data_IF_605541998038
#
_entry.id   IF_605541998038
#
_cell.length_a   1.000
_cell.length_b   1.000
_cell.length_c   1.000
_cell.angle_alpha   90.00
_cell.angle_beta   90.00
_cell.angle_gamma   90.00
#
_symmetry.space_group_name_H-M   'P 1'
#
loop_
_entity.id
_entity.type
_entity.pdbx_description
1 polymer ?
#
# COMPACT_ATOMS: atom_id res chain seq x y z
N UNK A 1 8.40 -15.28 -10.46
CA UNK A 1 8.33 -14.45 -8.69
C UNK A 1 7.45 -16.24 -8.12
N UNK A 2 7.92 -15.90 -6.83
CA UNK A 2 7.40 -16.63 -6.02
C UNK A 2 5.59 -16.10 -5.70
N UNK A 3 4.47 -16.25 -5.39
CA UNK A 3 3.49 -16.10 -4.72
C UNK A 3 3.77 -14.88 -3.62
N UNK A 4 4.66 -15.43 -2.65
CA UNK A 4 4.96 -14.42 -1.26
C UNK A 4 5.85 -13.25 -2.14
N UNK A 5 6.49 -13.30 -3.00
CA UNK A 5 7.37 -11.72 -3.51
C UNK A 5 6.29 -10.74 -4.26
N UNK A 6 5.12 -11.57 -4.45
CA UNK A 6 4.59 -10.64 -5.59
C UNK A 6 3.31 -10.25 -4.98
N UNK A 7 2.62 -10.69 -3.64
CA UNK A 7 2.08 -10.35 -3.16
C UNK A 7 2.39 -10.15 -1.25
N UNK A 8 3.30 -10.32 -0.80
CA UNK A 8 3.59 -9.67 0.30
C UNK A 8 4.81 -8.91 0.23
N UNK A 9 6.22 -9.16 -0.01
CA UNK A 9 7.03 -8.35 -0.34
C UNK A 9 7.34 -6.97 -1.44
N UNK A 10 6.66 -7.22 -2.59
CA UNK A 10 6.51 -5.80 -3.40
C UNK A 10 5.68 -4.98 -2.70
N UNK A 11 4.38 -5.46 -2.09
CA UNK A 11 3.23 -4.36 -1.90
C UNK A 11 3.90 -4.05 -0.38
N UNK A 12 4.46 -4.68 0.43
CA UNK A 12 5.26 -4.09 1.46
C UNK A 12 6.12 -3.14 1.59
N UNK A 13 6.49 -3.17 0.55
CA UNK A 13 7.89 -1.91 0.41
C UNK A 13 6.88 -0.38 0.19
N UNK A 14 5.65 -0.37 -0.17
CA UNK A 14 4.93 0.71 -0.36
C UNK A 14 4.45 1.63 1.55
N UNK A 15 4.04 0.80 2.67
CA UNK A 15 4.12 0.95 4.19
C UNK A 15 5.82 1.32 4.63
N UNK A 16 6.93 0.67 4.32
CA UNK A 16 7.92 0.69 4.67
C UNK A 16 8.81 2.12 3.99
N UNK A 17 8.38 2.47 3.12
CA UNK A 17 8.74 3.69 2.38
C UNK A 17 7.90 4.77 3.16
N UNK A 18 6.75 4.60 3.57
CA UNK A 18 5.50 5.54 3.68
C UNK A 18 6.01 6.11 5.09
N UNK A 19 6.15 4.72 5.87
CA UNK A 19 6.78 5.18 7.30
C UNK A 19 8.20 5.51 7.55
N UNK A 20 8.99 5.25 6.65
CA UNK A 20 10.54 6.02 6.31
C UNK A 20 10.82 7.54 6.03
N UNK A 21 9.55 7.93 5.30
CA UNK A 21 9.40 9.46 4.92
C UNK A 21 8.81 9.88 6.39
N UNK A 22 8.33 9.36 6.63
CA UNK A 22 7.35 10.08 8.21
C UNK A 22 8.05 9.84 9.34
N UNK A 23 9.03 9.11 9.41
CA UNK A 23 10.39 9.17 10.71
C UNK A 23 11.33 9.93 10.00
N UNK A 24 11.96 10.62 8.72
CA UNK A 24 12.40 11.44 8.53
C UNK A 24 12.15 12.73 9.23
N UNK A 25 13.21 12.92 9.64
CA UNK A 25 13.16 14.57 10.30
C UNK A 25 13.23 15.76 9.54
N UNK A 26 12.59 16.55 10.10
CA UNK A 26 12.25 17.80 8.94
C UNK A 26 13.23 19.02 8.69
N UNK A 27 14.86 18.89 9.41
CA UNK A 27 15.71 19.42 8.55
C UNK A 27 16.47 18.76 7.73
N UNK A 28 15.72 17.34 7.34
CA UNK A 28 16.07 17.08 6.36
C UNK A 28 15.38 17.11 4.91
N UNK A 29 14.11 16.86 4.73
CA UNK A 29 13.36 17.41 3.82
C UNK A 29 12.00 18.45 4.03
N UNK A 30 12.24 19.23 4.65
CA UNK A 30 11.52 20.16 5.29
C UNK A 30 9.97 19.74 5.46
N UNK A 31 9.02 20.54 6.06
CA UNK A 31 7.78 20.05 6.40
C UNK A 31 6.59 19.81 4.85
N UNK A 32 7.25 20.69 4.29
CA UNK A 32 6.02 20.62 3.27
C UNK A 32 6.41 19.39 1.94
N UNK A 33 7.54 19.19 1.88
CA UNK A 33 8.04 17.78 1.33
C UNK A 33 7.77 16.77 1.38
N UNK A 34 8.36 16.64 3.03
CA UNK A 34 7.61 15.21 3.95
C UNK A 34 6.72 15.17 3.87
N UNK A 35 5.85 16.24 3.57
CA UNK A 35 3.98 15.73 3.58
C UNK A 35 3.41 15.02 2.27
N UNK A 36 3.99 16.02 1.13
CA UNK A 36 3.90 15.99 -0.08
C UNK A 36 4.34 14.25 -0.85
N UNK A 37 5.41 14.10 -0.28
CA UNK A 37 6.17 12.99 -0.56
C UNK A 37 5.30 11.36 0.16
N UNK A 38 4.75 11.74 1.54
CA UNK A 38 4.02 10.63 2.27
C UNK A 38 2.82 10.79 1.45
N UNK A 39 1.95 11.87 1.01
CA UNK A 39 0.82 11.80 0.24
C UNK A 39 0.79 11.11 -0.91
N UNK A 40 2.14 11.58 -1.74
CA UNK A 40 1.80 10.86 -2.80
C UNK A 40 2.44 9.01 -3.01
N UNK A 41 3.29 8.60 -1.92
CA UNK A 41 3.16 7.11 -1.53
C UNK A 41 1.52 6.75 -0.69
N UNK A 42 1.01 7.41 -0.04
CA UNK A 42 -0.37 7.00 0.36
C UNK A 42 -1.37 6.86 -0.87
N UNK A 43 -1.54 7.79 -1.60
CA UNK A 43 -2.16 8.00 -2.99
C UNK A 43 -2.10 7.18 -3.75
N UNK A 44 -0.71 6.97 -4.32
CA UNK A 44 -0.28 5.65 -5.31
C UNK A 44 -0.29 4.11 -4.70
N UNK A 45 0.01 4.18 -3.49
CA UNK A 45 -0.42 2.56 -2.44
C UNK A 45 -1.97 2.40 -2.58
N UNK A 46 -2.61 3.57 -1.99
CA UNK A 46 -4.04 3.26 -2.02
C UNK A 46 -4.91 3.43 -3.25
N UNK A 47 -4.45 3.91 -4.68
CA UNK A 47 -5.06 3.28 -6.14
C UNK A 47 -4.56 1.64 -6.33
N UNK A 48 -3.04 1.32 -6.06
CA UNK A 48 -3.12 0.34 -6.24
C UNK A 48 -3.31 -1.09 -5.27
N UNK A 49 -4.21 -0.74 -3.83
CA UNK A 49 -4.91 -0.77 -2.50
C UNK A 49 -6.49 -1.66 -3.89
N UNK A 50 -7.03 -0.47 -4.37
CA UNK A 50 -8.27 -0.52 -4.74
C UNK A 50 -8.25 -1.43 -5.96
N UNK A 51 -7.12 -1.05 -6.80
CA UNK A 51 -7.29 -2.16 -8.04
C UNK A 51 -6.51 -3.55 -7.49
N UNK A 52 -6.28 -3.86 -6.24
CA UNK A 52 -6.19 -5.90 -5.86
C UNK A 52 -7.24 -5.80 -5.37
N UNK A 53 -8.07 -4.96 -4.39
CA UNK A 53 -9.11 -4.97 -3.84
C UNK A 53 -10.25 -5.49 -4.93
N UNK A 54 -10.18 -4.76 -6.26
CA UNK A 54 -10.95 -5.46 -7.47
C UNK A 54 -10.34 -6.46 -8.28
N UNK A 55 -9.40 -7.15 -8.16
CA UNK A 55 -8.77 -8.66 -8.42
C UNK A 55 -9.51 -9.50 -7.20
N UNK A 56 -8.90 -9.01 -6.59
CA UNK A 56 -9.75 -10.13 -5.57
C UNK A 56 -11.34 -10.42 -5.33
N UNK A 57 -12.17 -9.39 -5.96
CA UNK A 57 -13.39 -9.72 -5.96
C UNK A 57 -13.45 -10.53 -7.49
N UNK A 58 -12.81 -10.34 -8.32
CA UNK A 58 -12.99 -10.71 -9.91
C UNK A 58 -12.85 -11.77 -9.35
N UNK A 59 -11.74 -12.66 -8.85
CA UNK A 59 -11.00 -13.95 -8.50
C UNK A 59 -12.26 -14.53 -7.96
N UNK A 60 -12.67 -14.38 -6.87
CA UNK A 60 -13.67 -14.54 -6.34
C UNK A 60 -15.27 -15.00 -7.38
N UNK A 61 -16.03 -13.53 -8.00
CA UNK A 61 -16.79 -14.00 -9.05
C UNK A 61 -16.69 -15.32 -9.95
N UNK A 62 -15.26 -15.18 -10.54
CA UNK A 62 -14.76 -16.32 -11.14
C UNK A 62 -14.87 -17.66 -10.72
N UNK A 63 -15.36 -17.93 -9.17
CA UNK A 63 -14.49 -19.35 -8.86
C UNK A 63 -14.12 -20.08 -8.96
N UNK A 64 -13.17 -18.97 -7.89
CA UNK A 64 -10.94 -19.68 -8.43
C UNK A 64 -11.09 -19.37 -7.24
N UNK A 65 -11.49 -19.95 -6.20
CA UNK A 65 -11.24 -19.38 -4.57
C UNK A 65 -9.56 -19.51 -4.20
N UNK A 66 -8.70 -19.79 -4.46
CA UNK A 66 -7.08 -19.82 -4.09
C UNK A 66 -6.22 -18.76 -4.64
N UNK A 67 -6.88 -17.67 -5.50
CA UNK A 67 -6.00 -16.73 -6.02
C UNK A 67 -6.42 -14.74 -4.79
N UNK A 68 -8.02 -15.49 -4.51
CA UNK A 68 -8.65 -14.01 -3.96
C UNK A 68 -8.17 -13.73 -2.61
N UNK A 69 -7.65 -14.96 -1.67
CA UNK A 69 -7.27 -14.38 -0.96
C UNK A 69 -5.65 -13.84 -0.59
N UNK A 70 -4.63 -13.86 -1.83
CA UNK A 70 -3.47 -13.45 -1.77
C UNK A 70 -3.99 -11.45 -2.68
N UNK A 71 -4.58 -11.48 -3.09
CA UNK A 71 -5.41 -10.13 -3.96
C UNK A 71 -6.10 -9.12 -2.30
N UNK A 72 -6.55 -9.92 -1.87
CA UNK A 72 -7.34 -9.52 -0.41
C UNK A 72 -6.34 -8.90 0.44
N UNK A 73 -5.22 -9.64 0.66
CA UNK A 73 -3.67 -9.29 1.41
C UNK A 73 -3.24 -8.00 1.06
N UNK A 74 -2.73 -8.30 -0.75
CA UNK A 74 -2.41 -7.37 -0.99
C UNK A 74 -2.77 -5.85 -0.82
N UNK A 75 -4.17 -5.90 -0.88
CA UNK A 75 -5.38 -4.36 -1.08
C UNK A 75 -4.87 -4.50 0.47
N UNK A 76 -4.59 -5.19 1.43
CA UNK A 76 -4.65 -4.94 2.65
C UNK A 76 -3.41 -4.19 2.97
N UNK A 77 -2.34 -4.58 3.03
CA UNK A 77 -1.61 -4.41 2.95
C UNK A 77 -0.91 -2.80 2.13
N UNK A 78 -1.53 -2.58 1.18
CA UNK A 78 -1.19 -1.36 0.43
C UNK A 78 -2.28 -0.19 1.03
N UNK A 79 -3.37 -0.64 2.15
CA UNK A 79 -4.13 0.20 2.66
C UNK A 79 -3.41 1.11 3.84
N UNK A 80 -2.49 0.51 4.58
CA UNK A 80 -1.75 1.28 5.30
C UNK A 80 -1.21 2.11 5.19
N UNK A 81 -0.44 2.93 4.55
CA UNK A 81 -0.04 4.19 4.35
C UNK A 81 -1.25 4.96 4.32
N UNK A 82 -2.58 5.03 3.40
CA UNK A 82 -3.88 5.24 3.25
C UNK A 82 -4.27 6.03 4.48
N UNK A 83 -4.37 4.56 5.61
CA UNK A 83 -4.82 4.79 6.63
C UNK A 83 -4.05 5.49 7.89
N UNK A 84 -1.91 5.66 7.49
CA UNK A 84 -1.16 6.20 8.24
C UNK A 84 -1.05 7.99 8.02
N UNK A 85 -1.91 8.03 6.43
CA UNK A 85 -2.20 9.63 6.19
C UNK A 85 -3.36 10.00 7.18
N UNK A 86 -4.21 9.25 6.93
CA UNK A 86 -6.30 10.02 7.97
C UNK A 86 -5.15 9.78 9.87
N UNK A 87 -4.67 9.19 10.00
CA UNK A 87 -3.81 9.11 11.56
C UNK A 87 -3.13 10.42 12.02
N UNK A 88 -1.92 10.20 10.84
CA UNK A 88 -0.57 11.34 11.19
C UNK A 88 -0.87 12.56 10.82
N UNK A 89 -2.27 13.25 9.64
CA UNK A 89 -2.18 14.04 8.81
C UNK A 89 -3.03 15.23 10.67
#
# INVERSE_FOLDING_TARGET
>A
MTRLQRHLYLPALAPLLFFAVALTPVEWLGCRNRGLIAFVIALTAGLLGVAAATLALRSRLRGNPAGGPWWALTALILALPAVGVLLLA
#
